data_IF_448370144186
#
_entry.id   IF_448370144186
#
_cell.length_a   1.000
_cell.length_b   1.000
_cell.length_c   1.000
_cell.angle_alpha   90.00
_cell.angle_beta   90.00
_cell.angle_gamma   90.00
#
_symmetry.space_group_name_H-M   'P 1'
#
loop_
_entity.id
_entity.type
_entity.pdbx_description
1 polymer ?
#
# COMPACT_ATOMS: atom_id res chain seq x y z
N UNK A 1 -43.44 19.54 2.35
CA UNK A 1 -43.19 19.15 1.09
C UNK A 1 -41.93 19.84 0.73
N UNK A 2 -40.62 18.84 1.04
CA UNK A 2 -39.60 20.01 0.75
C UNK A 2 -39.51 19.91 -0.69
N UNK A 3 -38.74 21.45 -1.31
CA UNK A 3 -38.64 21.89 -2.73
C UNK A 3 -37.24 21.01 -3.13
N UNK A 4 -37.46 20.41 -4.31
CA UNK A 4 -36.24 20.23 -5.04
C UNK A 4 -34.61 20.83 -5.35
N UNK A 5 -34.17 20.66 -4.54
CA UNK A 5 -32.63 21.53 -4.71
C UNK A 5 -32.62 22.07 -3.31
N UNK A 6 -33.52 22.11 -2.28
CA UNK A 6 -33.27 22.71 -0.99
C UNK A 6 -31.86 21.73 0.14
N UNK A 7 -31.27 22.05 0.31
CA UNK A 7 -30.01 21.40 1.00
C UNK A 7 -30.21 20.31 2.23
N UNK A 8 -31.74 20.38 2.29
CA UNK A 8 -32.28 19.49 3.21
C UNK A 8 -31.89 18.05 3.22
N UNK A 9 -30.78 18.16 3.87
CA UNK A 9 -30.21 16.90 4.67
C UNK A 9 -30.84 15.84 5.52
N UNK A 10 -31.45 14.59 4.29
CA UNK A 10 -32.10 13.59 5.66
C UNK A 10 -30.70 13.03 6.15
N UNK A 11 -29.90 13.63 6.58
CA UNK A 11 -29.08 12.91 7.39
C UNK A 11 -29.69 12.07 8.80
N UNK A 12 -29.61 10.86 8.83
CA UNK A 12 -30.32 9.58 9.78
C UNK A 12 -29.79 10.76 11.00
N UNK A 13 -30.85 10.61 12.03
CA UNK A 13 -30.04 11.39 13.46
C UNK A 13 -29.05 10.39 13.98
N UNK A 14 -29.00 9.19 14.11
CA UNK A 14 -27.95 8.19 14.50
C UNK A 14 -26.05 9.01 13.44
N UNK A 15 -26.42 9.03 12.25
CA UNK A 15 -24.85 9.96 11.74
C UNK A 15 -24.49 11.32 12.34
N UNK A 16 -25.35 11.65 12.64
CA UNK A 16 -25.73 13.25 13.34
C UNK A 16 -24.93 13.13 14.51
N UNK A 17 -25.89 12.40 14.94
CA UNK A 17 -24.68 12.26 16.86
C UNK A 17 -23.63 11.72 16.42
N UNK A 18 -23.09 10.76 15.66
CA UNK A 18 -22.07 9.75 15.46
C UNK A 18 -20.71 10.84 15.32
N UNK A 19 -21.23 11.88 14.43
CA UNK A 19 -20.44 13.01 13.79
C UNK A 19 -20.18 13.94 14.52
N UNK A 20 -21.40 14.37 15.72
CA UNK A 20 -21.02 15.50 16.63
C UNK A 20 -20.29 14.56 18.06
N UNK A 21 -20.37 13.69 18.03
CA UNK A 21 -19.14 13.01 18.80
C UNK A 21 -18.04 13.03 18.20
N UNK A 22 -17.20 12.43 16.97
CA UNK A 22 -16.31 12.88 16.58
C UNK A 22 -15.82 14.16 16.62
N UNK A 23 -16.50 15.17 16.45
CA UNK A 23 -15.71 16.76 16.62
C UNK A 23 -15.82 16.93 17.91
N UNK A 24 -16.28 16.40 19.11
CA UNK A 24 -16.01 16.35 20.44
C UNK A 24 -14.81 15.49 20.51
N UNK A 25 -14.84 14.65 20.40
CA UNK A 25 -13.16 13.72 20.49
C UNK A 25 -12.13 14.60 19.79
N UNK A 26 -12.47 15.23 18.89
CA UNK A 26 -11.18 15.82 18.24
C UNK A 26 -11.21 17.55 18.81
N UNK A 27 -11.96 17.46 19.53
CA UNK A 27 -11.95 19.00 19.91
C UNK A 27 -12.38 20.13 19.18
N UNK A 28 -12.94 20.00 17.74
CA UNK A 28 -13.77 20.76 17.14
C UNK A 28 -15.07 21.26 16.81
N UNK A 29 -15.14 22.60 17.10
CA UNK A 29 -16.37 23.15 17.01
C UNK A 29 -17.48 22.45 15.66
N UNK A 30 -18.51 21.65 16.11
CA UNK A 30 -19.29 20.71 14.75
C UNK A 30 -19.46 22.21 13.45
N UNK A 31 -19.76 23.64 13.85
CA UNK A 31 -19.97 24.31 13.27
C UNK A 31 -19.25 24.68 11.72
N UNK A 32 -18.04 24.75 12.77
CA UNK A 32 -16.64 25.05 12.10
C UNK A 32 -16.16 24.09 11.24
N UNK A 33 -16.10 22.98 11.40
CA UNK A 33 -16.50 21.93 10.62
C UNK A 33 -16.83 21.35 9.40
N UNK A 34 -18.00 22.04 9.64
CA UNK A 34 -19.29 21.90 8.38
C UNK A 34 -18.97 22.96 7.52
N UNK A 35 -18.44 24.22 7.82
CA UNK A 35 -18.21 25.53 7.05
C UNK A 35 -17.04 25.25 6.27
N UNK A 36 -15.93 24.51 6.92
CA UNK A 36 -14.87 23.55 6.53
C UNK A 36 -14.83 23.03 5.51
N UNK A 37 -15.45 21.83 5.67
CA UNK A 37 -16.49 20.89 4.66
C UNK A 37 -16.84 21.38 3.49
N UNK A 38 -17.97 22.68 3.57
CA UNK A 38 -18.49 22.86 2.67
C UNK A 38 -17.57 24.00 1.64
N UNK A 39 -16.78 24.80 2.42
CA UNK A 39 -15.34 25.20 1.61
C UNK A 39 -14.72 24.05 0.27
N UNK A 40 -14.29 23.01 0.97
CA UNK A 40 -13.61 21.81 0.40
C UNK A 40 -14.59 21.46 -0.68
N UNK A 41 -15.77 21.16 -0.51
CA UNK A 41 -17.27 20.82 -1.40
C UNK A 41 -16.63 21.75 -2.45
N UNK A 42 -16.73 23.19 -2.50
CA UNK A 42 -16.85 24.44 -3.71
C UNK A 42 -15.63 24.50 -4.32
N UNK A 43 -14.50 23.99 -3.32
CA UNK A 43 -13.21 23.81 -4.09
C UNK A 43 -13.12 23.12 -4.99
N UNK A 44 -13.98 21.94 -4.42
CA UNK A 44 -13.56 20.59 -5.49
C UNK A 44 -14.48 20.22 -6.41
N UNK A 45 -15.47 21.44 -6.62
CA UNK A 45 -16.61 20.91 -7.44
C UNK A 45 -18.01 19.99 -7.09
N UNK A 46 -17.66 19.31 -6.06
CA UNK A 46 -17.82 18.21 -5.53
C UNK A 46 -17.13 16.72 -5.27
N UNK A 47 -15.82 16.64 -5.78
CA UNK A 47 -15.05 15.42 -5.91
C UNK A 47 -14.55 15.24 -4.60
N UNK A 48 -15.02 15.85 -3.53
CA UNK A 48 -14.34 15.48 -2.12
C UNK A 48 -15.46 14.46 -1.61
N UNK A 49 -16.51 14.07 -1.73
CA UNK A 49 -17.38 13.39 -1.48
C UNK A 49 -17.74 11.86 -2.75
N UNK A 50 -17.01 11.78 -3.43
CA UNK A 50 -16.69 11.07 -4.54
C UNK A 50 -15.97 9.59 -4.45
N UNK A 51 -15.51 9.27 -2.68
CA UNK A 51 -15.00 8.59 -2.55
C UNK A 51 -13.70 8.47 -3.25
N UNK A 52 -12.86 8.54 -4.67
CA UNK A 52 -12.15 8.43 -4.93
C UNK A 52 -11.18 9.64 -4.70
N UNK A 53 -10.37 9.52 -3.77
CA UNK A 53 -9.70 10.43 -3.07
C UNK A 53 -9.11 11.62 -3.99
N UNK A 54 -9.84 13.13 -3.60
CA UNK A 54 -9.95 13.76 -4.38
C UNK A 54 -9.13 14.66 -4.21
N UNK A 55 -7.35 14.61 -5.23
CA UNK A 55 -6.71 15.33 -4.91
C UNK A 55 -7.07 16.99 -5.42
N UNK A 56 -6.84 17.61 -4.44
CA UNK A 56 -6.95 19.15 -4.36
C UNK A 56 -5.61 19.60 -4.68
N UNK A 57 -5.43 20.25 -6.20
CA UNK A 57 -4.24 20.70 -6.42
C UNK A 57 -3.80 21.71 -5.71
N UNK A 58 -3.59 21.41 -4.33
CA UNK A 58 -1.99 22.65 -3.51
C UNK A 58 -0.96 23.01 -4.50
N UNK A 59 -0.28 23.67 -4.96
CA UNK A 59 0.54 23.68 -5.72
C UNK A 59 2.05 23.09 -5.15
N UNK A 60 1.79 22.53 -4.28
CA UNK A 60 2.72 21.43 -2.89
C UNK A 60 2.38 20.04 -3.92
N UNK A 61 1.19 19.66 -4.30
CA UNK A 61 0.72 18.64 -4.22
C UNK A 61 1.70 17.79 -5.82
N UNK A 62 1.96 18.42 -6.72
CA UNK A 62 2.92 18.28 -7.67
C UNK A 62 4.51 17.73 -7.40
N UNK A 63 5.15 18.23 -6.49
CA UNK A 63 5.97 18.02 -5.79
C UNK A 63 5.66 16.72 -5.19
N UNK A 64 5.01 16.72 -4.42
CA UNK A 64 4.45 15.04 -3.47
C UNK A 64 4.24 13.87 -4.57
N UNK A 65 3.43 14.46 -5.28
CA UNK A 65 3.17 13.42 -6.38
C UNK A 65 4.68 12.82 -7.01
N UNK A 66 5.11 13.82 -7.85
CA UNK A 66 6.76 13.51 -7.99
C UNK A 66 7.65 12.34 -7.11
N UNK A 67 7.75 13.20 -5.90
CA UNK A 67 8.55 11.74 -4.87
C UNK A 67 7.44 10.65 -4.64
N UNK A 68 6.16 10.76 -4.55
CA UNK A 68 5.89 9.45 -4.18
C UNK A 68 5.81 8.69 -5.21
N UNK A 69 5.90 9.14 -6.86
CA UNK A 69 6.39 8.22 -7.92
C UNK A 69 7.47 7.84 -8.06
N UNK A 70 9.04 8.43 -7.65
CA UNK A 70 9.89 8.23 -6.50
C UNK A 70 10.38 7.22 -6.51
N UNK A 71 9.57 7.49 -5.21
CA UNK A 71 9.83 6.34 -4.39
C UNK A 71 8.95 4.99 -5.16
N UNK A 72 7.82 4.94 -5.24
CA UNK A 72 7.37 4.13 -6.20
C UNK A 72 8.67 2.77 -7.08
N UNK A 73 9.10 3.76 -7.80
CA UNK A 73 10.13 3.48 -8.98
C UNK A 73 11.13 2.93 -8.31
N UNK A 74 11.32 3.81 -6.99
CA UNK A 74 12.69 3.34 -6.04
C UNK A 74 12.31 2.09 -5.56
N UNK A 75 11.29 1.73 -4.74
CA UNK A 75 10.80 0.26 -4.63
C UNK A 75 10.35 -0.42 -5.28
N UNK A 76 10.25 -0.15 -6.71
CA UNK A 76 10.01 -1.48 -7.86
C UNK A 76 11.29 -1.54 -8.12
N UNK A 77 12.66 -1.03 -8.32
CA UNK A 77 13.68 -1.30 -8.75
C UNK A 77 14.53 -1.89 -7.74
N UNK A 78 14.28 -2.15 -6.40
CA UNK A 78 14.78 -2.50 -5.34
C UNK A 78 14.09 -3.84 -5.39
N UNK A 79 12.91 -3.99 -5.49
CA UNK A 79 12.29 -5.48 -5.59
C UNK A 79 12.50 -6.39 -6.86
N UNK A 80 12.95 -5.25 -7.63
CA UNK A 80 13.55 -6.40 -8.99
C UNK A 80 14.87 -6.87 -8.33
N UNK A 81 15.83 -6.17 -8.28
CA UNK A 81 16.97 -6.54 -7.58
C UNK A 81 17.40 -7.58 -6.56
N UNK A 82 16.46 -7.62 -5.39
CA UNK A 82 15.86 -8.42 -4.32
C UNK A 82 15.20 -9.82 -5.36
N UNK A 83 14.59 -9.86 -6.23
CA UNK A 83 14.40 -10.64 -7.28
C UNK A 83 14.99 -11.94 -7.81
N UNK A 84 15.87 -10.87 -8.61
CA UNK A 84 17.47 -11.33 -9.27
C UNK A 84 18.27 -12.10 -8.78
N UNK A 85 18.39 -11.63 -6.92
CA UNK A 85 19.64 -12.05 -5.77
C UNK A 85 19.33 -13.42 -5.59
N UNK A 86 17.53 -13.52 -5.43
CA UNK A 86 17.10 -14.69 -4.61
C UNK A 86 16.79 -15.91 -5.87
N UNK A 87 16.91 -15.70 -7.15
CA UNK A 87 16.86 -16.38 -8.15
C UNK A 87 18.37 -17.29 -8.26
N UNK A 88 19.12 -16.28 -8.03
CA UNK A 88 20.67 -16.39 -8.23
C UNK A 88 20.90 -17.62 -6.99
N UNK A 89 20.32 -17.27 -6.11
CA UNK A 89 20.72 -17.82 -4.50
C UNK A 89 20.42 -19.08 -4.83
N UNK A 90 18.74 -19.50 -5.57
CA UNK A 90 18.18 -20.63 -5.79
C UNK A 90 19.17 -21.51 -6.44
N UNK A 91 19.04 -20.86 -7.61
CA UNK A 91 20.32 -21.83 -8.33
C UNK A 91 21.10 -22.46 -7.44
N UNK A 92 22.11 -21.55 -6.99
CA UNK A 92 23.54 -22.25 -6.50
C UNK A 92 22.85 -23.09 -5.15
N UNK A 93 21.74 -22.81 -4.47
CA UNK A 93 21.38 -23.40 -3.81
C UNK A 93 20.94 -25.30 -4.43
N UNK A 94 20.42 -25.35 -5.14
CA UNK A 94 19.52 -26.33 -6.04
C UNK A 94 20.94 -27.31 -6.02
N UNK A 95 21.88 -26.58 -6.37
CA UNK A 95 23.48 -27.61 -6.86
C UNK A 95 23.99 -28.43 -5.65
N UNK A 96 23.92 -27.15 -4.62
CA UNK A 96 24.43 -27.77 -3.38
C UNK A 96 23.95 -29.13 -3.12
N UNK A 97 22.06 -28.76 -3.34
CA UNK A 97 21.51 -29.75 -2.79
C UNK A 97 21.32 -31.30 -3.26
N UNK A 98 21.59 -31.20 -5.09
CA UNK A 98 22.14 -32.34 -5.90
C UNK A 98 23.59 -32.71 -5.44
N UNK A 99 24.27 -31.95 -5.08
CA UNK A 99 25.88 -32.44 -4.93
C UNK A 99 25.31 -33.00 -3.27
N UNK A 100 25.34 -32.62 -2.63
CA UNK A 100 25.35 -33.50 -1.47
C UNK A 100 24.22 -34.57 -1.35
N UNK A 101 23.08 -34.78 -2.14
CA UNK A 101 22.18 -35.86 -2.43
C UNK A 101 23.14 -36.58 -2.94
N UNK A 102 23.60 -36.52 -4.29
CA UNK A 102 24.67 -37.77 -4.65
C UNK A 102 25.82 -37.94 -3.83
N UNK A 103 26.18 -37.39 -3.11
CA UNK A 103 27.32 -37.89 -1.92
C UNK A 103 26.62 -39.08 -0.98
N UNK A 104 24.99 -38.71 -0.34
CA UNK A 104 24.93 -39.37 0.76
C UNK A 104 23.79 -40.89 -0.15
N UNK A 105 24.02 -40.81 -1.31
CA UNK A 105 23.07 -41.65 -2.33
C UNK A 105 24.90 -42.36 -2.26
N UNK A 106 26.03 -42.47 -2.67
CA UNK A 106 27.24 -43.02 -2.58
C UNK A 106 27.47 -43.19 -1.86
N UNK A 107 27.61 -42.69 -0.29
CA UNK A 107 27.76 -43.28 1.03
C UNK A 107 26.66 -44.71 1.59
N UNK A 108 25.39 -44.26 0.95
CA UNK A 108 24.55 -45.53 1.58
C UNK A 108 24.44 -46.41 0.35
N UNK A 109 25.00 -46.42 -0.74
CA UNK A 109 25.60 -47.62 -1.48
C UNK A 109 26.53 -48.64 -1.42
N UNK A 110 27.02 -47.95 -0.63
CA UNK A 110 28.37 -49.12 0.18
C UNK A 110 29.35 -49.31 -0.58
N UNK A 111 29.48 -48.09 -2.04
CA UNK A 111 30.87 -47.70 -2.70
C UNK A 111 32.09 -47.59 -1.59
N UNK A 112 33.00 -48.21 -2.40
CA UNK A 112 34.14 -47.58 -1.60
C UNK A 112 34.84 -46.49 -3.06
N UNK A 113 35.31 -45.98 -2.38
CA UNK A 113 36.04 -44.69 -3.68
C UNK A 113 36.70 -45.11 -4.31
N UNK A 114 37.08 -45.54 -5.46
CA UNK A 114 38.30 -46.11 -6.27
C UNK A 114 39.83 -45.51 -5.22
N UNK A 115 40.23 -46.33 -5.20
CA UNK A 115 41.71 -46.04 -4.59
C UNK A 115 42.26 -45.71 -5.68
N UNK A 116 43.06 -44.35 -5.46
CA UNK A 116 43.73 -44.06 -6.66
C UNK A 116 45.50 -44.77 -6.31
N UNK A 117 45.06 -45.63 -7.13
CA UNK A 117 46.51 -47.01 -7.66
C UNK A 117 47.34 -45.89 -8.28
N UNK A 118 48.82 -45.43 -7.77
CA UNK A 118 49.58 -44.99 -8.12
C UNK A 118 50.30 -45.83 -9.03
#
# INVERSE_FOLDING_TARGET
>A
MSRPGAFAANFSPDTLNRFRGLCKQQGKQYTKVLERLAEVYLETGGGVLDGVASSVPVPDAKKRQVQVESLQNKLLEDLLKRVEVLEKQKVKTDYEIERVQKSVAFIRSGLQEPSQSK
#
